data_IF_477545438115
#
_entry.id   IF_477545438115
#
_cell.length_a   1.000
_cell.length_b   1.000
_cell.length_c   1.000
_cell.angle_alpha   90.00
_cell.angle_beta   90.00
_cell.angle_gamma   90.00
#
_symmetry.space_group_name_H-M   'P 1'
#
loop_
_entity.id
_entity.type
_entity.pdbx_description
1 polymer ?
#
# COMPACT_ATOMS: atom_id res chain seq x y z
N UNK A 1 -18.93 13.52 -14.03
CA UNK A 1 -18.10 12.25 -14.86
C UNK A 1 -16.60 13.05 -14.94
N UNK A 2 -15.90 12.31 -14.63
CA UNK A 2 -14.45 12.12 -14.69
C UNK A 2 -13.99 11.45 -15.69
N UNK A 3 -13.16 11.94 -17.11
CA UNK A 3 -12.57 11.92 -18.14
C UNK A 3 -11.48 12.08 -18.21
N UNK A 4 -10.84 11.45 -18.62
CA UNK A 4 -9.20 11.89 -19.02
C UNK A 4 -7.45 10.76 -18.76
N UNK A 5 -6.66 11.25 -19.46
CA UNK A 5 -5.56 9.93 -19.73
C UNK A 5 -5.51 9.39 -18.63
N UNK A 6 -5.31 10.21 -17.50
CA UNK A 6 -5.05 9.22 -16.20
C UNK A 6 -6.43 8.50 -15.38
N UNK A 7 -7.48 8.43 -16.36
CA UNK A 7 -8.66 7.52 -15.33
C UNK A 7 -7.90 6.36 -16.53
N UNK A 8 -7.75 6.64 -17.96
CA UNK A 8 -7.82 5.29 -18.34
C UNK A 8 -6.34 4.42 -17.95
N UNK A 9 -5.11 5.21 -17.81
CA UNK A 9 -4.26 4.97 -17.05
C UNK A 9 -4.91 3.83 -15.80
N UNK A 10 -5.31 4.63 -14.78
CA UNK A 10 -5.86 3.83 -13.61
C UNK A 10 -6.81 1.97 -13.89
N UNK A 11 -6.96 2.84 -15.21
CA UNK A 11 -8.15 1.50 -15.28
C UNK A 11 -7.25 0.23 -15.90
N UNK A 12 -6.54 0.54 -16.67
CA UNK A 12 -5.46 -0.21 -16.97
C UNK A 12 -4.33 -0.86 -16.48
N UNK A 13 -3.96 0.05 -14.93
CA UNK A 13 -3.05 -0.79 -13.98
C UNK A 13 -4.38 -1.60 -13.23
N UNK A 14 -5.67 -1.07 -12.94
CA UNK A 14 -6.72 -1.81 -12.24
C UNK A 14 -6.62 -3.47 -13.23
N UNK A 15 -7.29 -3.16 -14.19
CA UNK A 15 -7.63 -4.50 -14.82
C UNK A 15 -6.53 -5.32 -15.33
N UNK A 16 -5.14 -4.76 -15.46
CA UNK A 16 -4.07 -5.63 -16.33
C UNK A 16 -3.26 -5.61 -15.34
N UNK A 17 -2.92 -5.12 -14.12
CA UNK A 17 -1.66 -4.86 -13.49
C UNK A 17 -1.60 -5.35 -12.15
N UNK A 18 -3.15 -4.73 -11.23
CA UNK A 18 -3.30 -5.20 -10.47
C UNK A 18 -3.96 -6.61 -9.50
N UNK A 19 -3.14 -7.47 -9.58
CA UNK A 19 -3.31 -9.36 -9.41
C UNK A 19 -3.76 -9.65 -8.28
N UNK A 20 -2.90 -8.91 -7.10
CA UNK A 20 -3.17 -9.14 -5.32
C UNK A 20 -4.71 -8.09 -5.20
N UNK A 21 -4.73 -8.51 -4.15
CA UNK A 21 -6.10 -7.62 -3.35
C UNK A 21 -5.40 -6.13 -2.60
N UNK A 22 -4.19 -5.22 -3.78
CA UNK A 22 -4.02 -3.98 -3.25
C UNK A 22 -4.53 -2.97 -3.85
N UNK A 23 -4.39 -1.82 -3.47
CA UNK A 23 -4.01 -0.46 -3.97
C UNK A 23 -2.79 -0.05 -4.50
N UNK A 24 -2.64 -0.43 -5.86
CA UNK A 24 -1.44 -0.03 -6.63
C UNK A 24 -0.90 1.42 -6.80
N UNK A 25 -0.01 2.41 -6.89
CA UNK A 25 0.14 3.30 -7.56
C UNK A 25 1.04 3.41 -9.14
N UNK A 26 0.61 4.22 -10.16
CA UNK A 26 1.45 4.37 -11.37
C UNK A 26 2.95 4.36 -10.80
N UNK A 27 3.88 3.58 -11.39
CA UNK A 27 5.17 4.16 -11.38
C UNK A 27 6.28 5.58 -11.36
N UNK A 28 5.17 6.39 -11.82
CA UNK A 28 5.86 7.68 -12.35
C UNK A 28 5.39 8.58 -10.58
N UNK A 29 4.85 8.35 -9.39
CA UNK A 29 4.26 8.89 -8.56
C UNK A 29 5.66 9.37 -7.46
N UNK A 30 6.21 8.48 -7.76
CA UNK A 30 8.00 9.50 -7.07
C UNK A 30 8.20 10.30 -7.78
N UNK A 31 8.46 10.23 -9.28
CA UNK A 31 8.62 10.65 -10.00
C UNK A 31 8.32 12.42 -10.07
N UNK A 32 6.65 12.51 -10.19
CA UNK A 32 5.53 13.70 -10.47
C UNK A 32 5.88 14.26 -9.01
N UNK A 33 6.21 13.96 -7.76
CA UNK A 33 6.06 14.21 -6.54
C UNK A 33 7.38 14.74 -5.99
N UNK A 34 8.61 14.56 -6.72
CA UNK A 34 10.05 15.20 -6.77
C UNK A 34 9.90 16.20 -7.68
N UNK A 35 8.94 15.92 -8.92
CA UNK A 35 9.07 17.29 -9.76
C UNK A 35 8.27 18.29 -9.33
N UNK A 36 6.63 17.99 -8.08
CA UNK A 36 6.15 18.87 -8.10
C UNK A 36 7.13 19.70 -6.94
N UNK A 37 8.06 18.91 -5.96
CA UNK A 37 8.94 19.52 -4.70
C UNK A 37 9.58 20.63 -5.25
N UNK A 38 10.39 20.08 -6.51
CA UNK A 38 10.78 20.97 -7.21
C UNK A 38 10.79 22.51 -7.99
N UNK A 39 9.28 22.38 -8.30
CA UNK A 39 8.22 23.48 -8.77
C UNK A 39 8.33 24.58 -7.29
N UNK A 40 7.70 23.86 -6.36
CA UNK A 40 7.15 24.52 -5.18
C UNK A 40 8.63 25.26 -4.48
N UNK A 41 10.06 24.23 -4.39
CA UNK A 41 11.19 25.12 -3.90
C UNK A 41 11.51 26.55 -4.54
N UNK A 42 11.49 26.47 -6.58
CA UNK A 42 11.44 27.34 -7.14
C UNK A 42 10.40 28.62 -6.88
N UNK A 43 9.49 28.84 -6.05
CA UNK A 43 8.65 29.61 -5.54
C UNK A 43 8.91 30.14 -4.14
N UNK A 44 10.17 29.97 -3.44
CA UNK A 44 10.52 30.14 -2.31
C UNK A 44 9.58 30.14 -1.06
N UNK A 45 8.78 29.18 -1.45
CA UNK A 45 7.24 28.92 -0.32
C UNK A 45 7.64 28.09 1.28
N UNK A 46 8.74 28.07 1.71
CA UNK A 46 9.24 28.20 3.25
C UNK A 46 8.24 26.72 3.93
N UNK A 47 7.05 27.51 3.96
CA UNK A 47 6.11 26.62 4.86
C UNK A 47 5.69 25.67 3.99
N UNK A 48 5.36 25.74 2.26
CA UNK A 48 4.90 24.54 1.55
C UNK A 48 6.16 23.97 1.59
N UNK A 49 7.35 23.77 1.30
CA UNK A 49 8.59 23.21 1.12
C UNK A 49 8.29 22.14 2.59
N UNK A 50 8.54 22.86 3.42
CA UNK A 50 8.36 21.87 4.47
C UNK A 50 7.41 20.63 4.89
N UNK A 51 5.94 21.30 4.36
CA UNK A 51 5.12 20.68 4.48
C UNK A 51 4.81 19.61 2.97
N UNK A 52 5.61 19.24 1.81
CA UNK A 52 5.85 18.62 1.22
C UNK A 52 7.33 17.62 1.36
N UNK A 53 8.22 18.55 2.12
CA UNK A 53 9.02 17.57 2.70
C UNK A 53 8.76 16.43 3.61
N UNK A 54 8.22 16.99 4.84
CA UNK A 54 7.23 16.27 5.73
C UNK A 54 6.28 15.10 5.13
N UNK A 55 5.42 15.31 4.56
CA UNK A 55 4.67 14.24 3.27
C UNK A 55 5.82 13.15 2.72
N UNK A 56 6.34 13.86 1.90
CA UNK A 56 7.36 12.72 1.41
C UNK A 56 7.88 11.42 2.27
N UNK A 57 8.55 11.93 3.65
CA UNK A 57 8.42 11.29 4.50
C UNK A 57 7.83 9.97 5.74
N UNK A 58 6.33 10.61 5.35
CA UNK A 58 4.95 9.47 6.19
C UNK A 58 4.34 8.89 4.48
N UNK A 59 5.09 9.11 3.62
CA UNK A 59 3.95 8.62 2.18
C UNK A 59 5.34 7.43 1.39
N UNK A 60 6.34 8.05 1.28
CA UNK A 60 7.73 6.88 0.80
C UNK A 60 9.03 6.37 1.17
N UNK A 61 8.68 6.86 2.31
CA UNK A 61 10.10 6.23 3.07
C UNK A 61 9.90 5.17 3.89
N UNK A 62 10.30 4.29 4.41
CA UNK A 62 10.12 3.28 4.85
C UNK A 62 9.41 2.69 6.48
N UNK A 63 8.84 4.16 6.75
CA UNK A 63 8.22 3.83 7.93
C UNK A 63 6.53 5.01 7.25
N UNK A 64 6.48 5.71 5.76
CA UNK A 64 5.59 6.14 5.24
C UNK A 64 4.63 5.10 5.16
N UNK A 65 3.36 5.23 4.26
CA UNK A 65 2.36 4.53 3.99
C UNK A 65 2.42 4.24 2.94
N UNK A 66 3.00 3.87 1.67
CA UNK A 66 3.67 3.15 0.84
C UNK A 66 4.58 2.13 0.83
N UNK A 67 4.24 0.98 0.51
CA UNK A 67 5.12 -0.21 0.47
C UNK A 67 5.75 -0.73 -0.87
N UNK A 68 6.95 -0.49 -1.38
CA UNK A 68 7.42 -1.63 -3.18
C UNK A 68 7.21 -3.12 -2.82
N UNK A 69 6.41 -3.80 -3.42
CA UNK A 69 6.17 -5.37 -3.71
C UNK A 69 7.11 -5.71 -4.44
N UNK A 70 7.11 -7.04 -4.72
CA UNK A 70 8.24 -7.89 -5.65
C UNK A 70 7.91 -7.66 -7.01
N UNK A 71 6.68 -6.87 -7.03
CA UNK A 71 6.40 -6.61 -8.56
C UNK A 71 6.94 -5.31 -9.29
N UNK A 72 7.75 -4.61 -8.28
CA UNK A 72 8.52 -3.40 -8.43
C UNK A 72 7.22 -1.75 -7.99
N UNK A 73 6.11 -2.26 -7.79
CA UNK A 73 4.66 -1.20 -7.49
C UNK A 73 4.42 -1.11 -6.25
N UNK A 74 4.98 0.44 -5.61
CA UNK A 74 4.60 1.06 -4.65
C UNK A 74 3.05 0.66 -4.41
N UNK A 75 2.05 0.02 -3.61
CA UNK A 75 1.36 0.15 -2.73
C UNK A 75 0.55 0.53 -1.70
N UNK A 76 -0.57 0.98 -1.60
CA UNK A 76 -0.62 1.38 0.24
C UNK A 76 -0.99 0.08 0.82
N UNK A 77 0.00 0.60 1.95
CA UNK A 77 0.06 -0.54 2.82
C UNK A 77 -0.70 -0.79 3.57
N UNK A 78 -2.11 -1.31 3.65
CA UNK A 78 -2.68 -1.32 4.91
C UNK A 78 -2.74 -2.18 5.91
N UNK A 79 -1.87 -3.10 5.99
CA UNK A 79 -1.63 -4.12 6.64
C UNK A 79 -0.89 -3.70 7.20
N UNK A 80 0.75 -3.82 6.85
CA UNK A 80 1.71 -3.89 7.77
C UNK A 80 1.91 -2.39 8.71
N UNK A 81 1.55 -1.39 7.48
CA UNK A 81 1.92 0.25 7.94
C UNK A 81 0.89 0.83 8.82
N UNK A 82 -0.77 0.51 8.95
CA UNK A 82 -1.73 0.80 9.29
C UNK A 82 -1.63 0.75 10.49
N UNK A 83 -0.60 -0.20 11.74
CA UNK A 83 -0.58 -0.34 12.87
C UNK A 83 -0.69 0.93 13.54
N UNK A 84 0.33 1.90 12.72
CA UNK A 84 0.97 3.49 13.50
C UNK A 84 -0.19 3.87 13.40
N UNK A 85 -1.27 3.89 12.89
CA UNK A 85 -2.51 4.72 12.24
C UNK A 85 -3.55 4.35 13.21
N UNK A 86 -3.41 3.22 14.34
CA UNK A 86 -4.51 2.74 14.99
C UNK A 86 -4.43 3.65 16.93
N UNK A 87 -5.62 4.23 16.94
CA UNK A 87 -5.61 4.31 18.11
C UNK A 87 -4.98 3.33 19.32
N UNK A 88 -4.98 2.46 19.13
CA UNK A 88 -5.22 1.57 20.50
C UNK A 88 -4.50 0.25 19.27
N UNK A 89 -3.37 -0.48 19.85
CA UNK A 89 -2.43 -1.69 19.23
C UNK A 89 -3.24 -2.89 19.34
N UNK A 90 -4.25 -2.56 20.43
CA UNK A 90 -5.42 -4.19 20.52
C UNK A 90 -6.34 -3.93 19.26
N UNK A 91 -6.47 -3.01 18.81
CA UNK A 91 -6.97 -3.43 17.53
C UNK A 91 -6.22 -3.34 16.31
N UNK A 92 -4.94 -3.25 16.11
CA UNK A 92 -4.64 -3.70 15.25
C UNK A 92 -4.25 -5.28 15.20
N UNK A 93 -4.31 -5.59 16.24
CA UNK A 93 -4.13 -7.32 16.66
C UNK A 93 -5.61 -8.23 16.10
N UNK A 94 -6.62 -7.45 16.16
CA UNK A 94 -7.63 -8.04 16.13
C UNK A 94 -8.22 -7.53 15.07
N UNK A 95 -7.64 -6.81 14.07
CA UNK A 95 -8.13 -6.48 12.74
C UNK A 95 -7.09 -7.34 12.22
N UNK A 96 -5.49 -8.09 12.57
CA UNK A 96 -5.18 -9.01 11.60
C UNK A 96 -5.46 -10.09 11.72
N UNK A 97 -6.52 -10.64 13.21
CA UNK A 97 -6.74 -11.57 13.51
C UNK A 97 -8.06 -12.19 12.62
N UNK A 98 -8.41 -10.97 12.30
CA UNK A 98 -10.28 -11.12 11.47
C UNK A 98 -9.67 -11.46 10.33
N UNK A 99 -8.78 -10.59 9.79
CA UNK A 99 -8.38 -11.14 8.35
C UNK A 99 -7.64 -12.09 8.08
N UNK A 100 -6.68 -12.47 9.18
CA UNK A 100 -6.43 -14.50 8.90
C UNK A 100 -7.73 -15.35 9.00
N UNK A 101 -8.47 -14.72 10.14
CA UNK A 101 -9.81 -15.90 9.80
C UNK A 101 -10.58 -15.94 8.37
N UNK A 102 -10.61 -14.36 8.09
CA UNK A 102 -11.80 -14.17 7.04
C UNK A 102 -11.13 -14.88 5.80
N UNK A 103 -9.63 -15.18 5.46
CA UNK A 103 -9.06 -15.76 4.06
C UNK A 103 -8.98 -17.40 4.60
N UNK A 104 -9.01 -18.09 5.92
CA UNK A 104 -9.00 -19.15 6.00
C UNK A 104 -9.91 -20.21 4.80
N UNK A 105 -11.00 -19.75 4.95
CA UNK A 105 -12.04 -20.64 4.09
C UNK A 105 -11.39 -20.71 2.40
N UNK A 106 -10.79 -20.51 2.32
CA UNK A 106 -10.29 -19.90 0.57
C UNK A 106 -8.86 -20.54 0.73
N UNK A 107 -8.30 -20.86 1.52
CA UNK A 107 -6.78 -21.43 1.32
C UNK A 107 -6.80 -22.98 1.22
N UNK A 108 -7.62 -23.38 0.33
CA UNK A 108 -7.88 -24.36 0.18
C UNK A 108 -7.76 -25.09 -1.30
N UNK A 109 -7.40 -26.37 -1.65
CA UNK A 109 -7.06 -26.94 -2.81
C UNK A 109 -7.99 -26.94 -3.86
N UNK A 110 -9.50 -27.12 -3.75
CA UNK A 110 -10.85 -26.86 -4.34
C UNK A 110 -10.65 -25.30 -4.89
N UNK A 111 -10.14 -24.06 -4.02
CA UNK A 111 -10.61 -22.48 -4.98
C UNK A 111 -9.85 -22.72 -5.75
N UNK A 112 -10.49 -21.57 -6.91
CA UNK A 112 -9.89 -21.60 -8.44
C UNK A 112 -8.55 -21.17 -7.88
N UNK A 113 -7.72 -21.62 -9.17
CA UNK A 113 -5.98 -21.27 -8.72
C UNK A 113 -5.48 -19.51 -8.94
N UNK A 114 -6.35 -18.54 -9.85
CA UNK A 114 -6.89 -17.13 -9.54
C UNK A 114 -6.97 -16.49 -8.39
N UNK A 115 -8.19 -16.95 -8.09
CA UNK A 115 -8.27 -16.69 -6.55
C UNK A 115 -7.65 -17.06 -5.34
N UNK A 116 -7.13 -18.28 -4.96
CA UNK A 116 -6.41 -19.11 -4.55
C UNK A 116 -5.01 -18.08 -4.53
N UNK A 117 -4.38 -17.63 -5.19
CA UNK A 117 -3.49 -16.92 -5.57
C UNK A 117 -3.33 -15.69 -4.84
N UNK A 118 -4.42 -15.15 -4.64
CA UNK A 118 -4.81 -13.96 -3.99
C UNK A 118 -4.57 -14.10 -2.56
N UNK A 119 -5.25 -14.84 -2.18
CA UNK A 119 -5.18 -15.15 -0.76
C UNK A 119 -4.32 -15.78 -0.10
N UNK A 120 -3.47 -16.66 -0.89
CA UNK A 120 -1.87 -16.95 -0.57
C UNK A 120 -1.02 -15.39 -0.09
N UNK A 121 -1.30 -14.21 -1.39
CA UNK A 121 -0.67 -13.25 -1.13
C UNK A 121 -0.76 -12.62 0.62
N UNK A 122 -2.42 -12.55 0.65
CA UNK A 122 -2.86 -12.06 1.69
C UNK A 122 -2.07 -12.88 2.79
N UNK A 123 -2.40 -14.33 2.84
CA UNK A 123 -1.64 -14.98 4.11
C UNK A 123 0.12 -14.97 4.20
N UNK A 124 0.31 -14.54 3.97
CA UNK A 124 2.24 -14.79 3.42
C UNK A 124 2.10 -13.42 4.35
N UNK A 125 1.56 -12.57 4.04
CA UNK A 125 2.06 -11.09 4.48
C UNK A 125 1.14 -11.32 6.22
N UNK A 126 0.49 -11.53 6.17
CA UNK A 126 -0.30 -11.65 7.59
C UNK A 126 0.91 -12.38 8.19
N UNK A 127 1.49 -13.69 7.48
CA UNK A 127 2.51 -14.73 8.88
C UNK A 127 3.35 -13.90 9.50
N UNK A 128 4.24 -13.12 8.11
CA UNK A 128 5.00 -11.98 7.99
C UNK A 128 4.66 -11.12 9.15
N UNK A 129 3.78 -10.39 9.42
CA UNK A 129 3.50 -9.85 10.51
C UNK A 129 3.53 -10.55 11.64
N UNK A 130 2.80 -11.30 11.50
CA UNK A 130 2.45 -12.08 13.22
C UNK A 130 3.75 -12.62 13.77
N UNK A 131 4.82 -12.63 12.69
CA UNK A 131 6.39 -12.87 13.16
C UNK A 131 6.90 -12.05 13.53
N UNK A 132 6.80 -11.10 13.24
CA UNK A 132 7.59 -9.37 13.42
C UNK A 132 6.81 -8.89 15.10
N UNK A 133 5.48 -9.34 15.28
CA UNK A 133 4.83 -8.79 16.50
C UNK A 133 4.79 -10.24 17.77
N UNK A 134 5.58 -11.38 17.51
CA UNK A 134 5.76 -12.04 18.19
C UNK A 134 7.24 -11.93 18.58
N UNK A 135 7.98 -11.47 18.03
CA UNK A 135 9.29 -11.26 18.49
C UNK A 135 9.67 -9.94 19.12
N UNK A 136 9.26 -8.98 19.41
CA UNK A 136 8.79 -7.97 20.09
C UNK A 136 8.45 -8.17 21.41
#
# INVERSE_FOLDING_TARGET
MVFGPAMVEAYELESKVAEFPRIILHDKIEADYEQWLAEVRATDDQERIYDLENEKNYTFKPKGLLTKDNDGHYYVDYLEKFAGEMDNPENYVNFIAHIESFIEPYLKPDTAPSILKKYIWLYEKIQKIKTQMSSS
#
